data_IF_147181203259
#
_entry.id   IF_147181203259
#
_cell.length_a   1.000
_cell.length_b   1.000
_cell.length_c   1.000
_cell.angle_alpha   90.00
_cell.angle_beta   90.00
_cell.angle_gamma   90.00
#
_symmetry.space_group_name_H-M   'P 1'
#
loop_
_entity.id
_entity.type
_entity.pdbx_description
1 polymer ?
#
# COMPACT_ATOMS: atom_id res chain seq x y z
N UNK A 1 77.00 23.32 -33.29
CA UNK A 1 75.97 22.23 -32.22
C UNK A 1 74.74 22.83 -32.39
N UNK A 2 73.91 22.33 -32.97
CA UNK A 2 73.67 20.62 -32.54
C UNK A 2 71.86 20.93 -32.29
N UNK A 3 71.18 19.99 -33.26
CA UNK A 3 69.64 19.94 -33.49
C UNK A 3 69.54 19.77 -31.95
N UNK A 4 67.68 19.88 -31.71
CA UNK A 4 66.73 18.47 -31.47
C UNK A 4 65.52 19.63 -31.55
N UNK A 5 64.49 19.24 -32.46
CA UNK A 5 63.19 19.37 -31.87
C UNK A 5 63.09 18.02 -31.53
N UNK A 6 61.54 17.97 -30.28
CA UNK A 6 60.60 17.36 -30.85
C UNK A 6 59.05 17.64 -30.40
N UNK A 7 58.51 17.59 -31.65
CA UNK A 7 56.95 17.65 -31.57
C UNK A 7 56.12 16.48 -31.11
N UNK A 8 55.29 16.27 -30.23
CA UNK A 8 54.42 15.42 -30.46
C UNK A 8 52.76 16.02 -29.48
N UNK A 9 52.27 16.20 -29.80
CA UNK A 9 51.04 15.64 -31.16
C UNK A 9 50.18 14.82 -29.94
N UNK A 10 48.60 15.14 -29.68
CA UNK A 10 47.75 14.21 -30.21
C UNK A 10 46.58 14.72 -29.79
N UNK A 11 45.53 14.74 -30.53
CA UNK A 11 44.20 14.54 -30.76
C UNK A 11 43.15 15.13 -29.33
N UNK A 12 42.70 16.65 -29.69
CA UNK A 12 41.37 16.80 -29.36
C UNK A 12 40.59 15.92 -29.85
N UNK A 13 39.83 14.64 -29.50
CA UNK A 13 38.66 13.94 -29.40
C UNK A 13 37.63 14.32 -28.70
N UNK A 14 36.42 14.38 -29.26
CA UNK A 14 35.10 14.90 -27.96
C UNK A 14 35.03 13.39 -27.15
N UNK A 15 34.94 13.67 -26.25
CA UNK A 15 34.48 12.54 -24.86
C UNK A 15 33.26 13.19 -25.51
N UNK A 16 32.26 12.72 -25.79
CA UNK A 16 31.11 12.67 -26.07
C UNK A 16 30.37 12.08 -24.12
N UNK A 17 29.79 13.68 -24.07
CA UNK A 17 29.80 12.90 -22.32
C UNK A 17 28.51 12.01 -22.02
N UNK A 18 29.65 10.91 -21.76
CA UNK A 18 28.69 9.45 -21.49
C UNK A 18 27.58 9.83 -20.48
N UNK A 19 27.72 11.17 -19.31
CA UNK A 19 27.16 10.88 -18.57
C UNK A 19 25.39 11.71 -19.33
N UNK A 20 25.77 12.29 -20.05
CA UNK A 20 24.46 12.92 -20.96
C UNK A 20 23.72 11.36 -21.36
N UNK A 21 24.35 10.58 -22.07
CA UNK A 21 23.48 9.53 -22.39
C UNK A 21 23.30 8.29 -21.45
N UNK A 22 23.65 8.60 -19.75
CA UNK A 22 23.53 8.26 -18.98
C UNK A 22 21.85 8.81 -18.19
N UNK A 23 21.65 10.21 -18.46
CA UNK A 23 21.05 11.09 -18.38
C UNK A 23 19.44 10.54 -19.22
N UNK A 24 19.66 10.03 -19.70
CA UNK A 24 18.54 9.75 -21.29
C UNK A 24 17.81 8.38 -20.82
N UNK A 25 18.27 7.64 -19.67
CA UNK A 25 18.53 5.76 -19.16
C UNK A 25 17.95 6.48 -17.51
N UNK A 26 16.78 6.45 -17.62
CA UNK A 26 15.85 6.64 -16.42
C UNK A 26 16.58 5.99 -15.06
N UNK A 27 17.54 5.67 -14.32
CA UNK A 27 18.04 5.07 -13.15
C UNK A 27 17.08 3.94 -12.58
N UNK A 28 17.40 2.95 -12.85
CA UNK A 28 16.68 1.66 -12.29
C UNK A 28 15.53 2.16 -11.38
N UNK A 29 16.50 2.94 -9.94
CA UNK A 29 15.26 3.06 -8.86
C UNK A 29 14.11 3.96 -9.35
N UNK A 30 13.79 4.65 -10.45
CA UNK A 30 12.68 5.66 -10.76
C UNK A 30 11.62 4.59 -11.56
N UNK A 31 12.60 3.33 -12.36
CA UNK A 31 11.64 2.94 -13.27
C UNK A 31 10.75 1.48 -12.17
N UNK A 32 11.18 1.79 -10.69
CA UNK A 32 10.56 0.88 -9.40
C UNK A 32 10.14 1.33 -8.70
N UNK A 33 8.70 2.99 -9.13
CA UNK A 33 7.83 3.52 -8.63
C UNK A 33 6.84 2.41 -8.52
N UNK A 34 6.43 1.44 -8.15
CA UNK A 34 5.56 0.44 -7.67
C UNK A 34 4.47 1.33 -6.87
N UNK A 35 3.40 1.60 -7.31
CA UNK A 35 2.71 2.09 -6.21
C UNK A 35 2.51 0.77 -5.34
N UNK A 36 2.64 0.83 -3.94
CA UNK A 36 2.38 0.01 -3.02
C UNK A 36 1.33 0.35 -2.86
N UNK A 37 0.62 -0.24 -3.05
CA UNK A 37 -0.65 -0.36 -2.32
C UNK A 37 -0.81 -1.24 -1.36
N UNK A 38 -1.25 -0.25 -0.16
CA UNK A 38 -1.17 -1.05 1.40
C UNK A 38 -2.32 -2.23 1.22
N UNK A 39 -1.99 -3.31 0.74
CA UNK A 39 -3.10 -4.69 1.38
C UNK A 39 -3.30 -4.95 2.63
N UNK A 40 -3.10 -4.51 3.26
CA UNK A 40 -3.39 -4.35 4.91
C UNK A 40 -2.84 -3.16 5.54
N UNK A 41 -4.12 -2.76 6.53
CA UNK A 41 -4.00 -1.74 7.43
C UNK A 41 -4.65 -1.81 8.53
N UNK A 42 -3.85 -1.63 10.00
CA UNK A 42 -4.33 -1.97 10.98
C UNK A 42 -5.02 -1.29 11.56
N UNK A 43 -6.09 -1.10 12.07
CA UNK A 43 -7.27 -0.28 12.30
C UNK A 43 -8.07 -0.49 13.52
N UNK A 44 -8.70 -0.08 14.01
CA UNK A 44 -10.03 -0.20 15.43
C UNK A 44 -11.14 -0.75 14.87
N UNK A 45 -11.54 -1.61 15.59
CA UNK A 45 -13.04 -2.15 15.11
C UNK A 45 -13.84 -1.45 16.33
N UNK A 46 -14.85 -1.10 15.68
CA UNK A 46 -15.53 -0.20 16.62
C UNK A 46 -17.28 -1.18 16.19
N UNK A 47 -18.29 -1.65 17.53
CA UNK A 47 -19.34 -2.29 17.51
C UNK A 47 -20.50 -1.20 16.92
N UNK A 48 -21.36 -1.72 15.84
CA UNK A 48 -22.42 -0.69 15.43
C UNK A 48 -23.50 -2.08 15.49
N UNK A 49 -24.60 -1.69 16.12
CA UNK A 49 -25.47 -3.49 15.76
C UNK A 49 -26.55 -2.87 15.17
N UNK A 50 -26.57 -1.75 14.21
CA UNK A 50 -26.99 -1.38 13.24
C UNK A 50 -26.33 -1.74 11.88
N UNK A 51 -25.40 -2.98 11.91
CA UNK A 51 -25.08 -3.25 10.95
C UNK A 51 -24.90 -4.85 10.55
N UNK A 52 -25.57 -5.25 9.45
CA UNK A 52 -25.74 -6.48 9.27
C UNK A 52 -24.29 -7.59 9.42
N UNK A 53 -24.53 -8.57 10.12
CA UNK A 53 -23.54 -9.28 10.59
C UNK A 53 -22.75 -10.12 9.98
N UNK A 54 -23.16 -10.31 8.38
CA UNK A 54 -22.57 -10.46 7.10
C UNK A 54 -21.57 -9.67 6.37
N UNK A 55 -21.44 -8.32 7.11
CA UNK A 55 -21.57 -7.00 6.07
C UNK A 55 -19.91 -6.23 7.32
N UNK A 56 -18.99 -5.65 6.66
CA UNK A 56 -18.50 -4.89 7.40
C UNK A 56 -18.45 -3.55 6.64
N UNK A 57 -18.66 -2.67 7.80
CA UNK A 57 -18.90 -1.04 7.05
C UNK A 57 -17.34 -0.64 7.17
N UNK A 58 -16.69 0.09 5.45
CA UNK A 58 -15.26 0.41 5.80
C UNK A 58 -15.67 1.77 5.06
N UNK A 59 -14.84 2.92 5.42
CA UNK A 59 -15.06 4.02 4.96
C UNK A 59 -14.67 4.05 3.91
N UNK A 60 -14.70 5.13 2.88
CA UNK A 60 -14.66 5.07 1.03
C UNK A 60 -13.07 5.04 1.07
N UNK A 61 -12.38 6.24 1.74
CA UNK A 61 -11.03 6.53 2.04
C UNK A 61 -10.17 5.08 2.25
N UNK A 62 -10.67 4.32 3.45
CA UNK A 62 -9.84 3.71 3.43
C UNK A 62 -9.84 1.76 2.42
N UNK A 63 -11.33 2.19 1.76
CA UNK A 63 -11.41 0.94 0.73
C UNK A 63 -10.58 1.50 -0.07
N UNK A 64 -10.55 3.03 -0.61
CA UNK A 64 -9.90 2.83 -1.77
C UNK A 64 -7.62 2.76 -1.47
N UNK A 65 -7.99 2.76 -0.46
CA UNK A 65 -6.23 2.88 0.10
C UNK A 65 -6.14 1.29 0.08
N UNK A 66 -7.10 0.31 0.63
CA UNK A 66 -6.81 -1.35 0.21
C UNK A 66 -7.58 -2.08 -1.07
N UNK A 67 -7.87 -1.43 -2.06
CA UNK A 67 -8.31 -1.20 -3.73
C UNK A 67 -9.40 -2.66 -2.87
N UNK A 68 -10.39 -2.04 -1.92
CA UNK A 68 -11.31 -2.91 -1.88
C UNK A 68 -12.77 -2.06 -2.57
N UNK A 69 -13.76 -2.59 -3.32
CA UNK A 69 -14.83 -2.15 -3.75
C UNK A 69 -16.10 -2.89 -2.68
N UNK A 70 -17.04 -1.95 -2.74
CA UNK A 70 -18.54 -2.91 -2.16
C UNK A 70 -19.13 -3.79 -2.92
N UNK A 71 -18.63 -4.52 -1.78
CA UNK A 71 -19.34 -6.22 -2.46
C UNK A 71 -18.12 -7.19 -2.34
N UNK A 72 -17.17 -6.64 -2.35
CA UNK A 72 -15.92 -7.47 -2.07
C UNK A 72 -15.48 -8.08 -0.61
N UNK A 73 -15.00 -9.11 -1.11
CA UNK A 73 -14.72 -10.35 0.31
C UNK A 73 -13.46 -9.72 1.12
N UNK A 74 -13.47 -9.30 1.61
CA UNK A 74 -12.71 -8.35 2.93
C UNK A 74 -12.27 -9.93 4.29
N UNK A 75 -11.14 -9.64 4.64
CA UNK A 75 -10.78 -10.95 5.95
C UNK A 75 -10.10 -9.53 7.49
N UNK A 76 -10.74 -9.68 8.23
CA UNK A 76 -10.91 -8.87 9.12
C UNK A 76 -9.81 -9.87 10.38
N UNK A 77 -8.64 -9.67 10.60
CA UNK A 77 -7.91 -10.17 11.23
C UNK A 77 -7.21 -9.60 12.76
N UNK A 78 -7.87 -10.11 13.74
CA UNK A 78 -7.90 -9.82 15.19
C UNK A 78 -6.86 -10.59 15.99
N UNK A 79 -5.51 -9.47 16.56
CA UNK A 79 -4.54 -9.82 17.03
C UNK A 79 -3.64 -11.15 16.91
N UNK A 80 -3.75 -11.46 14.93
CA UNK A 80 -3.40 -12.01 14.64
C UNK A 80 -3.34 -13.66 14.51
N UNK A 81 -4.42 -14.31 15.00
CA UNK A 81 -5.30 -15.02 15.43
C UNK A 81 -6.66 -15.21 14.70
N UNK A 82 -7.38 -14.74 15.39
CA UNK A 82 -8.61 -14.61 14.83
C UNK A 82 -8.90 -13.91 13.49
N UNK A 83 -9.59 -14.83 12.49
CA UNK A 83 -9.65 -14.45 11.45
C UNK A 83 -11.25 -14.60 10.80
N UNK A 84 -11.72 -13.30 10.33
CA UNK A 84 -13.31 -13.20 9.89
C UNK A 84 -12.87 -12.86 8.96
N UNK A 85 -14.47 -13.39 7.87
CA UNK A 85 -14.52 -13.05 6.53
C UNK A 85 -16.01 -12.38 6.64
N UNK A 86 -15.97 -10.79 5.88
CA UNK A 86 -17.16 -10.11 5.74
C UNK A 86 -17.37 -9.69 4.26
N UNK A 87 -18.39 -9.39 3.93
CA UNK A 87 -18.98 -8.63 3.04
C UNK A 87 -18.30 -7.06 3.19
N UNK A 88 -17.59 -6.47 2.12
CA UNK A 88 -17.57 -5.63 2.19
C UNK A 88 -18.53 -4.06 2.09
N UNK A 89 -18.56 -3.42 2.83
CA UNK A 89 -20.44 -2.08 2.91
C UNK A 89 -19.19 -0.68 3.09
N UNK A 90 -18.78 -0.14 1.65
CA UNK A 90 -18.15 1.35 1.83
C UNK A 90 -19.27 1.99 2.03
N UNK A 91 -18.90 2.84 2.84
CA UNK A 91 -19.82 3.84 3.64
C UNK A 91 -18.91 5.48 3.85
N UNK A 92 -19.59 6.58 3.57
CA UNK A 92 -18.82 8.11 4.01
C UNK A 92 -18.60 8.02 5.21
N UNK A 93 -16.94 8.24 5.70
CA UNK A 93 -16.73 8.99 7.23
C UNK A 93 -15.33 9.42 6.80
N UNK A 94 -14.95 10.30 8.34
CA UNK A 94 -13.88 10.98 7.86
C UNK A 94 -12.87 10.02 8.70
N UNK A 95 -12.97 9.19 9.37
CA UNK A 95 -12.44 8.23 10.10
C UNK A 95 -11.81 7.07 9.45
N UNK A 96 -10.69 7.15 8.43
CA UNK A 96 -9.64 6.12 8.20
C UNK A 96 -9.03 5.31 8.35
N UNK A 97 -9.41 5.10 10.34
CA UNK A 97 -8.43 4.22 10.98
C UNK A 97 -9.86 3.26 11.80
N UNK A 98 -10.80 3.55 11.74
CA UNK A 98 -12.46 3.18 12.46
C UNK A 98 -12.99 2.29 11.42
N UNK A 99 -13.24 0.84 11.40
CA UNK A 99 -14.61 -0.15 10.93
C UNK A 99 -15.64 -0.53 11.82
N UNK A 100 -16.74 -0.68 11.26
CA UNK A 100 -17.95 -0.63 11.88
C UNK A 100 -17.93 -2.19 11.49
N UNK A 101 -18.28 -2.58 12.46
CA UNK A 101 -18.71 -4.31 12.47
C UNK A 101 -20.43 -4.80 13.84
N UNK A 102 -20.37 -5.74 13.05
CA UNK A 102 -21.21 -6.01 14.01
C UNK A 102 -20.73 -6.63 15.34
N UNK A 103 -21.33 -6.93 16.69
CA UNK A 103 -20.65 -6.78 18.00
C UNK A 103 -21.00 -8.57 18.43
N UNK A 104 -22.09 -9.00 17.70
CA UNK A 104 -22.43 -10.89 18.47
C UNK A 104 -21.41 -11.85 17.91
N UNK A 105 -20.83 -11.15 16.58
CA UNK A 105 -19.72 -12.72 16.34
C UNK A 105 -18.67 -12.23 16.59
N UNK A 106 -17.96 -10.84 16.56
CA UNK A 106 -16.89 -9.58 17.56
C UNK A 106 -16.88 -10.68 19.20
N UNK A 107 -17.91 -10.13 20.07
CA UNK A 107 -17.98 -10.45 21.33
C UNK A 107 -18.08 -12.02 21.83
N UNK A 108 -18.41 -12.60 20.58
CA UNK A 108 -18.21 -14.48 20.99
C UNK A 108 -17.16 -14.62 21.07
N UNK A 109 -16.00 -14.33 19.77
CA UNK A 109 -14.91 -14.45 19.78
C UNK A 109 -14.00 -13.78 20.69
N UNK A 110 -14.47 -13.08 21.45
CA UNK A 110 -13.75 -12.31 22.54
C UNK A 110 -13.22 -10.89 22.14
N UNK A 111 -13.69 -10.49 21.24
CA UNK A 111 -13.20 -9.07 20.40
C UNK A 111 -14.00 -8.33 21.12
N UNK A 112 -13.50 -6.97 22.19
CA UNK A 112 -13.51 -5.96 22.88
C UNK A 112 -13.99 -4.94 21.91
N UNK A 113 -15.25 -3.80 21.99
CA UNK A 113 -15.31 -2.78 21.54
C UNK A 113 -13.65 -1.78 21.16
N UNK A 114 -13.29 -1.02 19.99
CA UNK A 114 -12.05 -0.47 19.90
C UNK A 114 -10.64 -1.52 19.88
N UNK A 115 -10.87 -2.78 19.49
CA UNK A 115 -9.95 -3.47 19.18
C UNK A 115 -9.13 -2.86 18.17
N UNK A 116 -7.72 -3.48 18.48
CA UNK A 116 -7.21 -3.63 17.02
C UNK A 116 -6.98 -4.36 16.10
N UNK A 117 -7.53 -5.00 15.37
CA UNK A 117 -7.60 -5.51 13.90
C UNK A 117 -6.55 -5.21 12.73
N UNK A 118 -7.06 -6.30 11.67
CA UNK A 118 -5.54 -6.00 10.38
C UNK A 118 -6.42 -5.86 9.57
N UNK A 119 -7.06 -5.45 8.85
CA UNK A 119 -7.94 -5.41 7.27
C UNK A 119 -7.19 -5.71 6.30
N UNK A 120 -7.53 -6.96 5.56
CA UNK A 120 -6.55 -7.55 4.05
C UNK A 120 -7.73 -7.77 3.33
N UNK A 121 -7.60 -7.28 2.20
CA UNK A 121 -8.59 -7.33 1.05
C UNK A 121 -8.17 -9.41 0.70
N UNK A 122 -9.32 -9.91 0.60
CA UNK A 122 -9.34 -11.40 0.71
C UNK A 122 -9.44 -11.53 -0.98
N UNK A 123 -8.35 -12.35 -0.98
CA UNK A 123 -7.64 -13.18 -2.69
C UNK A 123 -7.92 -14.26 -2.34
N UNK A 124 -9.29 -14.25 -3.31
CA UNK A 124 -9.75 -15.92 -3.47
C UNK A 124 -9.14 -16.30 -4.39
#
# INVERSE_FOLDING_TARGET
MSQEKKETGEAKESKIEISKLLAIVPPASELKKKETSLKEKRIRVQHDPGVDPSKLKIPSELAKILGVKDGDTVELVVAGKRKFTYTAQVFESNDLNIVLAHPDELVRNGVANNSIATVRKAHA
#
